data_IF_056295649444
#
_entry.id   IF_056295649444
#
_cell.length_a   1.000
_cell.length_b   1.000
_cell.length_c   1.000
_cell.angle_alpha   90.00
_cell.angle_beta   90.00
_cell.angle_gamma   90.00
#
_symmetry.space_group_name_H-M   'P 1'
#
loop_
_entity.id
_entity.type
_entity.pdbx_description
1 polymer ?
#
# COMPACT_ATOMS: atom_id res chain seq x y z
N UNK A 1 2.80 -18.07 16.09
CA UNK A 1 3.44 -17.11 15.73
C UNK A 1 2.65 -17.57 14.14
N UNK A 2 3.77 -18.64 13.24
CA UNK A 2 3.07 -18.96 12.48
C UNK A 2 1.90 -19.50 11.93
N UNK A 3 1.17 -19.83 12.68
CA UNK A 3 0.05 -20.44 12.54
C UNK A 3 -1.08 -19.71 12.35
N UNK A 4 -1.05 -18.44 13.23
CA UNK A 4 -2.17 -17.66 13.40
C UNK A 4 -1.63 -16.68 11.97
N UNK A 5 -0.38 -16.17 11.47
CA UNK A 5 -0.28 -15.53 10.50
C UNK A 5 -0.79 -16.17 9.52
N UNK A 6 -0.70 -17.60 8.88
CA UNK A 6 -1.38 -17.98 7.65
C UNK A 6 -2.77 -18.12 7.68
N UNK A 7 -3.28 -18.22 9.21
CA UNK A 7 -5.08 -18.44 9.40
C UNK A 7 -5.26 -16.76 8.71
N UNK A 8 -4.53 -15.73 9.08
CA UNK A 8 -5.21 -14.14 9.39
C UNK A 8 -5.34 -14.41 7.26
N UNK A 9 -3.78 -14.26 6.71
CA UNK A 9 -3.75 -14.75 5.21
C UNK A 9 -4.84 -15.46 4.53
N UNK A 10 -5.43 -16.76 4.98
CA UNK A 10 -6.31 -17.32 4.65
C UNK A 10 -7.59 -16.42 4.60
N UNK A 11 -7.51 -15.70 6.06
CA UNK A 11 -9.21 -15.57 5.93
C UNK A 11 -9.00 -14.09 5.39
N UNK A 12 -8.20 -13.23 5.28
CA UNK A 12 -8.43 -12.31 4.17
C UNK A 12 -8.18 -13.02 2.68
N UNK A 13 -7.99 -13.85 2.36
CA UNK A 13 -7.71 -13.62 0.77
C UNK A 13 -9.23 -14.87 0.87
N UNK A 14 -9.61 -15.26 1.40
CA UNK A 14 -11.10 -15.64 1.01
C UNK A 14 -12.34 -14.87 1.37
N UNK A 15 -12.35 -13.31 2.14
CA UNK A 15 -12.57 -12.15 2.29
C UNK A 15 -12.69 -11.51 0.74
N UNK A 16 -11.33 -10.93 0.43
CA UNK A 16 -11.18 -10.40 -0.45
C UNK A 16 -12.23 -11.54 -2.03
N UNK A 17 -11.53 -12.34 -2.38
CA UNK A 17 -12.33 -13.63 -2.81
C UNK A 17 -13.93 -13.56 -3.37
N UNK A 18 -14.16 -14.00 -2.20
CA UNK A 18 -15.79 -14.02 -1.31
C UNK A 18 -16.22 -12.48 -1.64
N UNK A 19 -16.21 -11.23 -1.76
CA UNK A 19 -16.61 -9.76 -2.13
C UNK A 19 -16.27 -9.51 -3.86
N UNK A 20 -14.93 -10.49 -4.85
CA UNK A 20 -15.18 -10.06 -6.00
C UNK A 20 -16.19 -11.11 -6.60
N UNK A 21 -16.52 -12.32 -5.62
CA UNK A 21 -17.67 -12.89 -6.34
C UNK A 21 -19.38 -12.60 -6.20
N UNK A 22 -19.16 -11.46 -5.53
CA UNK A 22 -20.07 -10.82 -4.69
C UNK A 22 -21.04 -9.72 -5.50
N UNK A 23 -19.96 -8.93 -5.73
CA UNK A 23 -19.62 -7.32 -6.82
C UNK A 23 -18.25 -6.82 -6.28
N UNK A 24 -17.96 -6.20 -8.10
CA UNK A 24 -17.02 -5.59 -8.04
C UNK A 24 -16.74 -4.19 -7.42
N UNK A 25 -17.95 -3.54 -6.85
CA UNK A 25 -17.88 -2.08 -6.35
C UNK A 25 -17.49 -2.45 -4.78
N UNK A 26 -18.00 -3.70 -4.24
CA UNK A 26 -17.74 -4.35 -2.99
C UNK A 26 -15.75 -4.57 -2.92
N UNK A 27 -15.65 -5.23 -3.24
CA UNK A 27 -14.21 -5.83 -3.78
C UNK A 27 -12.89 -4.23 -4.07
N UNK A 28 -13.02 -3.38 -5.01
CA UNK A 28 -12.88 -2.08 -4.75
C UNK A 28 -12.77 -1.56 -3.68
N UNK A 29 -13.85 -1.98 -2.96
CA UNK A 29 -14.52 -0.83 -1.63
C UNK A 29 -12.99 -0.87 -0.41
N UNK A 30 -13.30 -2.64 -0.80
CA UNK A 30 -12.05 -3.82 0.37
C UNK A 30 -10.52 -3.34 0.44
N UNK A 31 -10.45 -3.15 -1.10
CA UNK A 31 -9.44 -3.45 -1.50
C UNK A 31 -8.84 -1.58 -0.83
N UNK A 32 -9.72 -0.58 -1.34
CA UNK A 32 -9.08 0.78 -1.02
C UNK A 32 -9.30 0.96 0.59
N UNK A 33 -9.92 0.36 1.58
CA UNK A 33 -9.96 0.28 2.77
C UNK A 33 -8.76 -0.84 2.90
N UNK A 34 -7.98 -1.76 2.63
CA UNK A 34 -6.94 -2.07 3.08
C UNK A 34 -5.64 -1.60 2.65
N UNK A 35 -6.03 -0.55 2.00
CA UNK A 35 -4.81 0.24 1.42
C UNK A 35 -4.78 1.58 2.01
N UNK A 36 -5.71 2.08 2.64
CA UNK A 36 -5.97 3.07 3.26
C UNK A 36 -5.92 2.59 5.05
N UNK A 37 -5.95 1.78 5.18
CA UNK A 37 -5.55 1.45 6.81
C UNK A 37 -4.04 1.52 7.00
N UNK A 38 -3.17 1.30 5.78
CA UNK A 38 -1.87 1.22 6.22
C UNK A 38 -1.44 2.87 6.33
N UNK A 39 -2.56 3.61 5.60
CA UNK A 39 -2.22 5.38 5.96
C UNK A 39 -2.63 5.39 7.57
N UNK A 40 -3.55 4.63 8.07
CA UNK A 40 -3.96 4.84 9.40
C UNK A 40 -2.67 4.53 10.61
N UNK A 41 -2.17 3.68 10.26
CA UNK A 41 -0.86 3.00 11.04
C UNK A 41 0.15 3.93 10.33
N UNK A 42 0.49 4.28 9.37
CA UNK A 42 1.62 5.62 9.48
C UNK A 42 1.53 6.96 10.46
N UNK A 43 0.18 7.31 10.31
CA UNK A 43 -0.11 8.57 10.98
C UNK A 43 0.08 8.44 12.61
N UNK A 44 -0.44 6.95 12.96
CA UNK A 44 -0.10 6.46 14.27
C UNK A 44 0.89 6.40 14.84
N UNK A 45 2.50 5.97 13.90
CA UNK A 45 4.20 6.20 13.99
C UNK A 45 4.10 7.55 14.26
N UNK A 46 3.52 8.43 13.30
CA UNK A 46 3.77 9.79 13.24
C UNK A 46 3.12 10.68 14.44
N UNK A 47 2.59 9.94 15.60
CA UNK A 47 2.45 10.57 16.56
C UNK A 47 0.76 10.67 17.06
N UNK A 48 -0.28 10.69 15.21
CA UNK A 48 -1.68 10.85 15.57
C UNK A 48 -2.09 10.27 16.32
N UNK A 49 -3.46 10.56 17.28
CA UNK A 49 -4.20 9.67 17.89
C UNK A 49 -4.92 8.61 17.21
N UNK A 50 -5.45 7.47 17.84
CA UNK A 50 -5.83 6.02 17.35
C UNK A 50 -7.08 6.70 16.39
N UNK A 51 -7.94 7.65 17.47
CA UNK A 51 -9.58 8.06 16.56
C UNK A 51 -9.48 9.32 15.65
N UNK A 52 -8.02 9.96 15.84
CA UNK A 52 -7.71 10.42 14.18
C UNK A 52 -7.27 9.83 13.18
N UNK A 53 -5.92 8.46 13.77
CA UNK A 53 -5.72 7.45 12.31
C UNK A 53 -6.88 6.52 11.66
N UNK A 54 -7.73 6.44 12.60
CA UNK A 54 -9.16 5.43 11.92
C UNK A 54 -9.99 6.47 11.32
N UNK A 55 -10.33 7.99 11.99
CA UNK A 55 -10.85 8.73 10.87
C UNK A 55 -10.56 8.95 9.23
N UNK A 56 -8.89 9.54 9.33
CA UNK A 56 -8.71 9.38 8.37
C UNK A 56 -8.76 8.28 6.99
N UNK A 57 -8.22 7.22 7.53
CA UNK A 57 -8.52 6.14 6.97
C UNK A 57 -9.96 6.03 6.63
N UNK A 58 -10.67 5.76 7.16
CA UNK A 58 -11.90 5.84 7.02
C UNK A 58 -13.02 6.55 6.14
N UNK A 59 -12.30 8.24 6.42
CA UNK A 59 -12.88 9.30 5.24
C UNK A 59 -12.13 9.04 3.55
N UNK A 60 -10.67 8.84 4.04
CA UNK A 60 -9.98 8.47 2.79
C UNK A 60 -10.75 7.21 2.35
N UNK A 61 -11.18 5.89 3.00
CA UNK A 61 -11.70 4.80 2.21
C UNK A 61 -13.10 5.32 1.15
N UNK A 62 -14.00 6.02 1.98
CA UNK A 62 -15.15 6.61 1.53
C UNK A 62 -15.20 7.43 0.44
N UNK A 63 -13.91 8.19 0.37
CA UNK A 63 -13.88 8.89 -0.95
C UNK A 63 -13.34 8.43 -1.57
N UNK A 64 -12.09 7.77 -1.21
CA UNK A 64 -11.83 6.53 -2.73
C UNK A 64 -13.28 5.44 -3.31
N UNK A 65 -13.89 5.67 -2.36
CA UNK A 65 -15.50 4.13 -3.38
C UNK A 65 -16.07 5.18 -3.49
N UNK A 66 -16.46 6.49 -3.26
CA UNK A 66 -17.29 7.42 -3.75
C UNK A 66 -17.36 7.95 -5.21
N UNK A 67 -15.36 8.33 -5.44
CA UNK A 67 -14.82 8.36 -6.72
C UNK A 67 -14.64 7.47 -7.69
N UNK A 68 -14.62 6.11 -7.16
CA UNK A 68 -15.23 4.88 -8.15
C UNK A 68 -16.40 4.69 -8.45
N UNK A 69 -17.16 5.05 -7.57
CA UNK A 69 -18.65 4.86 -8.10
C UNK A 69 -19.30 5.54 -9.11
N UNK A 70 -18.75 7.30 -9.06
CA UNK A 70 -18.91 8.39 -9.68
C UNK A 70 -18.08 8.49 -11.28
N UNK A 71 -17.18 7.71 -11.28
CA UNK A 71 -15.91 7.41 -12.34
C UNK A 71 -15.52 8.69 -12.55
N UNK A 72 -14.79 8.95 -11.23
CA UNK A 72 -14.03 10.33 -10.54
C UNK A 72 -12.77 10.10 -10.71
N UNK A 73 -12.67 9.10 -11.53
CA UNK A 73 -10.49 8.43 -11.60
C UNK A 73 -10.00 9.59 -12.64
N UNK A 74 -9.09 10.23 -12.58
CA UNK A 74 -8.08 10.97 -13.50
C UNK A 74 -7.84 9.90 -14.82
N UNK A 75 -8.39 10.74 -15.95
CA UNK A 75 -7.60 9.48 -17.26
C UNK A 75 -6.38 9.18 -17.29
N UNK A 76 -6.37 7.91 -18.32
CA UNK A 76 -5.60 6.97 -18.29
C UNK A 76 -3.62 8.08 -18.23
N UNK A 77 -3.37 9.09 -19.17
CA UNK A 77 -2.25 10.23 -19.44
C UNK A 77 -1.88 10.63 -17.77
N UNK A 78 -2.87 11.21 -17.42
CA UNK A 78 -2.50 11.78 -16.07
C UNK A 78 -1.89 10.49 -14.75
N UNK A 79 -2.59 9.66 -14.73
CA UNK A 79 -2.74 8.34 -14.18
C UNK A 79 -1.05 7.74 -14.15
N UNK A 80 -0.45 7.87 -15.83
CA UNK A 80 0.90 7.22 -16.23
C UNK A 80 1.77 8.58 -15.32
N UNK A 81 1.09 9.44 -15.33
CA UNK A 81 2.39 10.55 -15.24
C UNK A 81 2.13 10.40 -13.78
N UNK A 82 1.20 10.66 -12.96
CA UNK A 82 1.15 10.24 -11.28
C UNK A 82 2.12 9.26 -10.78
N UNK A 83 2.14 7.71 -11.60
CA UNK A 83 2.55 6.01 -11.35
C UNK A 83 3.93 6.70 -11.29
N UNK A 84 4.47 7.66 -12.67
CA UNK A 84 5.82 7.38 -13.12
C UNK A 84 6.52 8.46 -12.23
N UNK A 85 5.81 9.24 -11.60
CA UNK A 85 6.20 10.54 -10.23
C UNK A 85 6.86 9.81 -9.23
N UNK A 86 5.61 8.70 -8.82
CA UNK A 86 5.81 8.42 -7.74
C UNK A 86 6.87 7.05 -7.26
N UNK A 87 6.79 6.63 -8.74
CA UNK A 87 8.09 5.93 -8.92
C UNK A 87 9.39 6.45 -8.84
N UNK A 88 9.83 6.96 -9.47
CA UNK A 88 10.82 7.97 -9.11
C UNK A 88 10.88 8.37 -8.01
N UNK A 89 9.96 9.05 -7.01
CA UNK A 89 10.05 9.62 -5.97
C UNK A 89 10.23 7.96 -5.26
N UNK A 90 10.14 7.01 -4.70
CA UNK A 90 10.70 6.21 -4.33
C UNK A 90 12.05 5.22 -4.71
N UNK A 91 12.20 5.85 -5.73
CA UNK A 91 13.48 5.37 -5.94
C UNK A 91 15.05 6.38 -5.70
N UNK A 92 14.62 7.72 -5.57
CA UNK A 92 15.23 8.44 -4.96
C UNK A 92 15.08 8.86 -3.60
N UNK A 93 14.34 8.71 -2.98
CA UNK A 93 13.79 8.39 -1.07
C UNK A 93 14.46 6.92 -0.83
N UNK A 94 14.28 5.80 -1.42
CA UNK A 94 15.17 4.71 -0.97
C UNK A 94 17.01 4.63 -1.36
N UNK A 95 17.15 5.42 -2.62
CA UNK A 95 18.49 6.11 -2.69
C UNK A 95 19.23 7.02 -1.45
N UNK A 96 18.75 8.09 -1.37
CA UNK A 96 18.78 8.47 -0.02
C UNK A 96 18.73 8.03 1.30
N UNK A 97 17.83 7.18 1.66
CA UNK A 97 17.80 6.32 2.71
C UNK A 97 19.16 5.30 3.01
N UNK A 98 19.29 4.79 2.22
CA UNK A 98 20.44 3.88 1.76
C UNK A 98 22.03 4.62 2.14
N UNK A 99 22.13 5.89 0.95
CA UNK A 99 23.32 7.10 1.39
C UNK A 99 23.66 7.22 2.80
N UNK A 100 22.42 7.20 3.21
CA UNK A 100 21.83 8.06 4.93
C UNK A 100 21.90 7.35 5.85
N UNK A 101 21.86 5.71 5.70
CA UNK A 101 22.09 4.60 6.65
C UNK A 101 23.00 4.49 7.79
N UNK A 102 24.07 5.67 8.02
CA UNK A 102 25.18 5.61 8.77
C UNK A 102 25.21 6.78 9.68
N UNK A 103 24.40 7.69 9.06
CA UNK A 103 24.47 9.22 9.14
C UNK A 103 23.36 9.58 9.93
N UNK A 104 22.10 8.62 10.85
CA UNK A 104 20.82 8.88 11.86
C UNK A 104 20.44 9.83 11.15
N UNK A 105 20.13 9.77 10.08
CA UNK A 105 19.31 10.60 9.03
C UNK A 105 17.81 10.35 9.57
N UNK A 106 17.26 11.30 10.12
CA UNK A 106 15.77 11.54 10.37
C UNK A 106 15.05 12.55 9.12
N UNK A 107 13.67 11.56 8.66
CA UNK A 107 13.23 11.90 8.04
C UNK A 107 11.98 13.62 8.80
N UNK A 108 12.04 14.40 7.67
CA UNK A 108 10.93 15.44 8.75
C UNK A 108 10.31 14.74 9.01
N UNK A 109 9.13 15.36 9.85
CA UNK A 109 7.76 15.12 10.10
C UNK A 109 6.95 15.32 8.96
N UNK A 110 6.95 16.45 8.36
CA UNK A 110 6.08 17.09 7.86
C UNK A 110 6.31 16.39 6.34
N UNK A 111 7.19 15.86 5.88
CA UNK A 111 7.70 15.52 4.49
C UNK A 111 6.59 13.60 4.84
N UNK A 112 6.86 13.18 5.64
CA UNK A 112 6.89 12.25 6.00
C UNK A 112 5.14 11.46 6.21
N UNK A 113 4.48 13.18 6.95
CA UNK A 113 2.65 13.22 6.76
C UNK A 113 2.59 13.23 5.18
N UNK A 114 3.15 14.15 4.51
CA UNK A 114 2.42 13.91 3.23
C UNK A 114 3.11 12.34 2.63
N UNK A 115 3.71 11.77 2.82
CA UNK A 115 4.05 10.15 2.17
C UNK A 115 3.50 9.79 2.30
N UNK A 116 2.44 9.78 3.87
CA UNK A 116 1.65 9.10 4.24
C UNK A 116 0.34 8.87 3.74
N UNK A 117 0.10 9.94 3.42
CA UNK A 117 -1.09 10.08 2.15
C UNK A 117 -0.87 9.91 0.88
N UNK A 118 0.43 10.29 0.36
CA UNK A 118 0.55 10.05 -0.92
C UNK A 118 0.77 8.96 -1.54
N UNK A 119 1.80 7.86 -0.80
CA UNK A 119 1.30 6.32 -1.16
C UNK A 119 0.29 5.43 -1.21
N UNK A 120 -0.24 5.46 0.03
CA UNK A 120 -1.39 4.51 -0.02
C UNK A 120 -2.41 5.26 -0.91
N UNK A 121 -2.92 6.27 -1.12
CA UNK A 121 -3.60 7.34 -2.52
C UNK A 121 -3.45 6.44 -3.59
N UNK A 122 -1.56 6.85 -4.08
CA UNK A 122 -1.80 6.24 -5.40
C UNK A 122 -1.22 4.66 -5.31
N UNK A 123 -0.84 3.58 -4.27
CA UNK A 123 -1.34 2.70 -4.77
C UNK A 123 -2.67 2.18 -4.99
N UNK A 124 -3.38 2.45 -4.11
CA UNK A 124 -4.92 2.15 -4.54
C UNK A 124 -5.31 2.61 -6.29
N UNK A 125 -4.75 3.96 -6.55
CA UNK A 125 -4.96 4.59 -7.91
C UNK A 125 -4.42 3.29 -8.76
N UNK A 126 -2.81 2.88 -8.77
CA UNK A 126 -2.23 2.15 -9.31
C UNK A 126 -2.88 0.63 -9.43
N UNK A 127 -3.38 0.44 -8.28
CA UNK A 127 -4.75 -0.83 -8.29
C UNK A 127 -5.78 -0.85 -9.25
N UNK A 128 -6.33 0.19 -8.80
CA UNK A 128 -7.43 0.18 -10.39
C UNK A 128 -7.25 0.44 -11.48
N UNK A 129 -5.56 0.86 -12.38
CA UNK A 129 -5.17 0.97 -13.06
C UNK A 129 -4.91 -0.64 -13.51
N UNK A 130 -4.49 -1.56 -12.39
CA UNK A 130 -4.34 -2.97 -12.86
C UNK A 130 -5.17 -3.69 -13.42
N UNK A 131 -6.50 -3.56 -12.02
CA UNK A 131 -8.10 -4.03 -12.40
C UNK A 131 -8.74 -3.83 -13.65
N UNK A 132 -8.53 -2.11 -14.23
CA UNK A 132 -8.90 -2.21 -15.46
C UNK A 132 -8.29 -3.09 -16.59
N UNK A 133 -6.92 -3.77 -16.17
CA UNK A 133 -6.47 -4.32 -17.57
C UNK A 133 -7.07 -5.56 -17.19
N UNK A 134 -7.43 -6.03 -16.09
CA UNK A 134 -8.09 -7.60 -15.98
C UNK A 134 -7.83 -8.18 -15.07
N UNK A 135 -8.19 -9.01 -14.61
CA UNK A 135 -7.68 -10.42 -13.46
C UNK A 135 -6.65 -10.93 -13.66
N UNK A 136 -6.45 -11.10 -14.90
CA UNK A 136 -4.76 -11.66 -14.77
C UNK A 136 -3.94 -11.09 -14.64
N UNK A 137 -4.37 -9.80 -15.10
CA UNK A 137 -2.63 -9.13 -15.15
C UNK A 137 -2.90 -8.25 -13.61
N UNK A 138 -3.81 -8.22 -13.30
CA UNK A 138 -4.03 -7.97 -11.49
C UNK A 138 -3.16 -8.99 -10.78
N UNK A 139 -3.54 -9.95 -11.06
CA UNK A 139 -2.95 -11.19 -10.19
C UNK A 139 -1.90 -11.13 -10.49
N UNK A 140 -1.06 -10.85 -11.14
CA UNK A 140 0.39 -10.94 -11.77
C UNK A 140 1.37 -9.85 -11.33
N UNK A 141 0.57 -8.48 -11.16
CA UNK A 141 1.52 -7.96 -10.26
C UNK A 141 1.55 -8.05 -8.99
N UNK A 142 0.25 -8.77 -8.38
CA UNK A 142 0.06 -9.29 -6.93
C UNK A 142 1.03 -10.89 -6.69
N UNK A 143 1.32 -11.74 -7.52
CA UNK A 143 2.11 -12.17 -7.49
C UNK A 143 3.55 -12.15 -7.67
N UNK A 144 4.23 -11.09 -8.21
CA UNK A 144 5.40 -10.50 -8.31
C UNK A 144 5.70 -9.47 -6.58
N UNK A 145 4.80 -8.82 -6.23
CA UNK A 145 4.97 -8.59 -4.83
C UNK A 145 5.64 -9.26 -3.81
N UNK A 146 4.35 -10.50 -3.54
CA UNK A 146 4.15 -11.61 -2.80
C UNK A 146 5.17 -12.60 -3.18
N UNK A 147 5.68 -12.91 -4.24
CA UNK A 147 6.83 -13.42 -4.69
C UNK A 147 8.35 -13.02 -3.99
N UNK A 148 8.43 -11.13 -4.08
CA UNK A 148 9.18 -10.37 -3.99
C UNK A 148 9.27 -10.32 -2.21
N UNK A 149 7.99 -10.32 -1.64
CA UNK A 149 8.24 -10.53 -0.08
C UNK A 149 8.51 -11.95 0.45
N UNK A 150 8.18 -12.81 0.19
CA UNK A 150 8.85 -14.09 0.41
C UNK A 150 10.12 -14.30 0.29
N UNK A 151 10.53 -13.91 -0.99
CA UNK A 151 11.78 -13.86 -1.14
C UNK A 151 12.62 -12.89 -0.31
N UNK A 152 12.68 -11.65 0.10
CA UNK A 152 13.13 -10.73 0.86
C UNK A 152 13.00 -11.44 2.49
N UNK A 153 11.70 -12.46 2.90
CA UNK A 153 12.30 -13.13 4.28
C UNK A 153 12.55 -14.14 3.95
N UNK A 154 12.88 -14.83 3.07
CA UNK A 154 13.59 -15.84 3.42
C UNK A 154 15.25 -15.74 2.89
N UNK A 155 15.34 -14.57 2.41
CA UNK A 155 16.62 -14.17 1.83
C UNK A 155 17.41 -13.88 3.49
N UNK A 156 16.91 -12.70 4.26
CA UNK A 156 16.95 -12.38 5.18
C UNK A 156 17.44 -12.89 6.35
N UNK A 157 16.17 -14.24 6.44
CA UNK A 157 16.56 -15.30 7.33
C UNK A 157 17.77 -16.35 6.68
N UNK A 158 18.09 -16.62 5.38
CA UNK A 158 19.16 -17.37 5.32
C UNK A 158 20.51 -16.73 5.24
N UNK A 159 20.39 -15.35 5.32
CA UNK A 159 21.79 -14.46 5.18
C UNK A 159 21.88 -13.25 6.16
N UNK A 160 20.94 -13.09 6.47
CA UNK A 160 20.77 -11.67 7.35
C UNK A 160 21.72 -12.06 8.74
N UNK A 161 23.16 -11.74 8.31
CA UNK A 161 23.92 -11.47 9.95
C UNK A 161 23.59 -9.80 10.99
N UNK A 162 23.35 -9.16 10.08
CA UNK A 162 22.79 -7.49 11.10
C UNK A 162 21.67 -7.13 10.79
N UNK A 163 20.87 -6.75 11.66
CA UNK A 163 19.78 -6.19 11.77
C UNK A 163 19.97 -4.84 10.82
N UNK A 164 18.72 -4.11 9.86
CA UNK A 164 19.07 -3.25 9.25
C UNK A 164 18.59 -1.86 9.87
N UNK A 165 18.10 -1.79 10.80
CA UNK A 165 17.58 -1.06 11.68
C UNK A 165 18.17 -1.34 13.67
N UNK A 166 18.61 -1.15 14.43
CA UNK A 166 18.38 -1.35 15.98
C UNK A 166 17.10 -1.25 16.40
#
# INVERSE_FOLDING_TARGET
MLKTRVITAAVLLAVFAGAWFVSLPLFETLMAAAFMAALGEWLKMLGASKSTAIGAAAATTLAAGFATFEGLLPPADVLFGIMAAVTAAWVVLTGLLFAARNTGFRMNRMLSGVLAWVFPITTWLAFMVTMGRGLVFMLSVFAVVWLADVSAYFCGRASGETKMAP
#
